data_IF_238442161918
#
_entry.id   IF_238442161918
#
_cell.length_a   1.000
_cell.length_b   1.000
_cell.length_c   1.000
_cell.angle_alpha   90.00
_cell.angle_beta   90.00
_cell.angle_gamma   90.00
#
_symmetry.space_group_name_H-M   'P 1'
#
loop_
_entity.id
_entity.type
_entity.pdbx_description
1 polymer ?
#
# COMPACT_ATOMS: atom_id res chain seq x y z
N UNK A 1 -14.35 62.73 61.82
CA UNK A 1 -13.40 61.45 61.02
C UNK A 1 -14.30 60.80 60.30
N UNK A 2 -13.61 61.00 58.57
CA UNK A 2 -14.65 60.27 57.44
C UNK A 2 -13.36 59.25 57.82
N UNK A 3 -13.86 57.81 57.70
CA UNK A 3 -12.79 56.70 57.48
C UNK A 3 -13.00 56.22 55.97
N UNK A 4 -12.05 56.60 54.94
CA UNK A 4 -12.10 56.07 53.74
C UNK A 4 -12.17 54.57 53.68
N UNK A 5 -13.17 53.73 52.95
CA UNK A 5 -12.72 52.55 52.66
C UNK A 5 -12.54 52.66 51.35
N UNK A 6 -11.05 51.95 51.26
CA UNK A 6 -10.09 51.89 50.67
C UNK A 6 -10.99 50.25 49.70
N UNK A 7 -11.29 49.92 48.47
CA UNK A 7 -12.09 48.93 48.40
C UNK A 7 -10.56 48.24 47.68
N UNK A 8 -10.13 47.08 48.05
CA UNK A 8 -8.93 46.04 47.40
C UNK A 8 -9.20 46.02 46.09
N UNK A 9 -8.77 46.40 44.86
CA UNK A 9 -8.10 46.25 43.56
C UNK A 9 -7.99 44.46 43.98
N UNK A 10 -9.52 43.66 42.86
CA UNK A 10 -9.33 42.36 42.56
C UNK A 10 -8.28 42.55 41.51
N UNK A 11 -6.85 41.85 41.70
CA UNK A 11 -6.08 41.46 40.80
C UNK A 11 -6.50 40.34 40.09
N UNK A 12 -7.03 40.70 38.91
CA UNK A 12 -7.71 39.14 37.96
C UNK A 12 -6.08 38.43 37.29
N UNK A 13 -6.32 37.53 37.86
CA UNK A 13 -5.37 36.17 37.27
C UNK A 13 -5.22 36.46 35.56
N UNK A 14 -4.38 36.99 35.25
CA UNK A 14 -3.83 37.13 33.87
C UNK A 14 -3.30 35.47 33.57
N UNK A 15 -4.75 34.44 33.29
CA UNK A 15 -4.47 32.87 32.65
C UNK A 15 -3.60 33.19 31.64
N UNK A 16 -2.06 33.22 32.05
CA UNK A 16 -1.41 33.11 30.70
C UNK A 16 -1.06 31.33 30.26
N UNK A 17 -2.15 31.69 29.35
CA UNK A 17 -2.29 30.22 28.73
C UNK A 17 -0.62 29.79 28.07
N UNK A 18 -0.22 29.33 28.78
CA UNK A 18 0.84 28.22 28.62
C UNK A 18 1.33 27.49 27.05
N UNK A 19 1.56 28.56 26.14
CA UNK A 19 1.76 28.28 24.59
C UNK A 19 2.65 27.18 24.64
N UNK A 20 3.66 27.19 25.41
CA UNK A 20 4.59 25.98 25.41
C UNK A 20 4.15 24.46 25.62
N UNK A 21 3.02 24.49 26.67
CA UNK A 21 2.21 22.77 26.45
C UNK A 21 1.67 22.80 25.11
N UNK A 22 0.64 23.91 24.13
CA UNK A 22 0.01 23.54 23.43
C UNK A 22 1.27 23.36 22.13
N UNK A 23 2.14 23.98 21.85
CA UNK A 23 3.28 23.80 20.92
C UNK A 23 3.66 22.00 21.52
N UNK A 24 3.64 21.55 22.73
CA UNK A 24 4.33 20.45 23.09
C UNK A 24 3.33 19.41 22.35
N UNK A 25 1.77 19.69 22.52
CA UNK A 25 1.14 18.72 22.02
C UNK A 25 1.23 18.67 20.46
N UNK A 26 1.53 19.87 19.71
CA UNK A 26 0.94 19.77 18.36
C UNK A 26 2.16 18.82 17.75
N UNK A 27 3.60 19.06 18.72
CA UNK A 27 4.74 18.65 17.99
C UNK A 27 4.55 16.71 18.09
N UNK A 28 3.96 16.56 19.71
CA UNK A 28 3.76 14.84 19.62
C UNK A 28 2.78 14.73 18.70
N UNK A 29 1.63 15.52 18.17
CA UNK A 29 0.75 14.87 17.31
C UNK A 29 1.54 15.18 16.42
N UNK A 30 2.22 15.41 15.68
CA UNK A 30 3.36 15.66 14.62
C UNK A 30 4.29 14.08 14.21
N UNK A 31 4.87 14.36 15.45
CA UNK A 31 5.36 12.48 15.76
C UNK A 31 4.63 11.49 15.58
N UNK A 32 3.91 11.37 16.26
CA UNK A 32 2.41 10.36 16.03
C UNK A 32 2.40 10.45 14.45
N UNK A 33 1.67 11.68 13.77
CA UNK A 33 1.25 11.09 12.34
C UNK A 33 2.59 10.37 11.37
N UNK A 34 3.81 11.59 12.03
CA UNK A 34 5.04 10.85 11.37
C UNK A 34 5.24 9.41 11.43
N UNK A 35 5.34 8.90 12.40
CA UNK A 35 5.30 7.64 12.85
C UNK A 35 4.30 6.54 11.66
N UNK A 36 2.79 7.28 11.99
CA UNK A 36 1.70 6.63 12.07
C UNK A 36 1.72 6.56 10.48
N UNK A 37 2.32 7.06 9.51
CA UNK A 37 1.94 7.51 8.05
C UNK A 37 2.91 6.41 7.19
N UNK A 38 3.96 5.81 7.82
CA UNK A 38 4.64 4.57 6.72
C UNK A 38 3.54 3.09 7.58
N UNK A 39 2.88 3.32 7.87
CA UNK A 39 1.55 1.70 8.18
C UNK A 39 0.43 2.29 7.86
N UNK A 40 0.05 3.14 7.54
CA UNK A 40 -0.81 3.64 6.66
C UNK A 40 -0.45 3.27 5.02
N UNK A 41 0.65 3.15 4.85
CA UNK A 41 1.38 2.99 3.24
C UNK A 41 1.68 1.02 3.65
N UNK A 42 1.46 0.37 4.46
CA UNK A 42 1.64 -1.22 4.34
C UNK A 42 0.26 -1.57 3.21
N UNK A 43 0.62 -0.90 1.91
CA UNK A 43 0.37 -2.55 1.25
C UNK A 43 0.33 -4.16 1.68
N UNK A 44 -1.51 -4.10 1.93
CA UNK A 44 -1.42 -5.41 2.64
C UNK A 44 -0.97 -6.69 1.18
N UNK A 45 0.17 -6.72 1.34
CA UNK A 45 0.95 -7.68 0.30
C UNK A 45 0.76 -8.88 1.05
N UNK A 46 -0.19 -9.88 0.39
CA UNK A 46 -0.53 -11.19 1.03
C UNK A 46 1.04 -11.55 1.49
N UNK A 47 1.33 -12.95 2.24
CA UNK A 47 2.89 -13.23 1.94
C UNK A 47 3.06 -13.99 1.23
N UNK A 48 3.33 -13.68 0.09
CA UNK A 48 4.01 -14.59 -0.56
C UNK A 48 5.20 -15.12 -0.57
N UNK A 49 5.88 -16.25 -0.58
CA UNK A 49 7.23 -16.31 -0.69
C UNK A 49 7.70 -16.65 -1.92
N UNK A 50 8.18 -15.60 -2.47
CA UNK A 50 8.93 -15.26 -4.10
C UNK A 50 9.96 -16.26 -4.26
N UNK A 51 10.18 -16.88 -5.22
CA UNK A 51 11.05 -17.73 -5.72
C UNK A 51 12.33 -16.77 -5.98
N UNK A 52 13.15 -17.27 -5.39
CA UNK A 52 14.86 -16.55 -5.67
C UNK A 52 15.41 -16.56 -6.71
N UNK A 53 15.34 -15.50 -7.39
CA UNK A 53 16.33 -15.27 -8.51
C UNK A 53 17.80 -14.48 -8.17
N UNK A 54 19.20 -14.70 -8.45
CA UNK A 54 20.46 -14.28 -8.92
C UNK A 54 20.06 -13.25 -9.66
N UNK A 55 20.09 -11.88 -8.95
CA UNK A 55 20.39 -10.73 -9.85
C UNK A 55 19.58 -10.27 -11.31
N UNK A 56 18.97 -10.69 -11.88
CA UNK A 56 18.22 -9.32 -12.78
C UNK A 56 18.02 -7.71 -11.84
N UNK A 57 18.46 -7.28 -13.10
CA UNK A 57 18.54 -5.72 -12.92
C UNK A 57 16.99 -5.68 -12.17
N UNK A 58 16.65 -5.52 -10.71
CA UNK A 58 15.37 -4.41 -10.95
C UNK A 58 15.80 -2.95 -11.93
N UNK A 59 14.81 -2.77 -13.12
CA UNK A 59 14.00 -2.22 -13.82
C UNK A 59 13.30 -1.31 -12.83
N UNK A 60 13.87 -0.20 -12.24
CA UNK A 60 13.11 0.89 -11.93
C UNK A 60 11.19 1.26 -12.13
N UNK A 61 10.50 1.02 -11.49
CA UNK A 61 9.35 1.42 -12.30
C UNK A 61 9.19 2.28 -12.86
N UNK A 62 9.10 2.63 -14.06
CA UNK A 62 8.53 3.73 -14.76
C UNK A 62 7.16 4.31 -14.12
N UNK A 63 7.55 5.76 -13.51
CA UNK A 63 6.43 6.48 -12.74
C UNK A 63 4.98 6.66 -13.88
N UNK A 64 5.25 6.64 -15.01
CA UNK A 64 4.10 6.74 -16.29
C UNK A 64 3.66 5.62 -16.67
N UNK A 65 3.78 4.39 -16.08
CA UNK A 65 3.50 2.80 -16.36
C UNK A 65 2.52 2.43 -15.51
N UNK A 66 1.66 1.86 -15.50
CA UNK A 66 -0.03 1.37 -14.51
C UNK A 66 0.55 -0.02 -14.43
N UNK A 67 0.39 -0.12 -13.03
CA UNK A 67 0.95 -1.52 -12.98
C UNK A 67 -0.07 -2.43 -12.25
N UNK A 68 -0.80 -3.39 -12.79
CA UNK A 68 -1.64 -4.18 -11.73
C UNK A 68 -1.23 -5.61 -11.32
N UNK A 69 -1.18 -5.61 -10.33
CA UNK A 69 -0.36 -6.97 -9.37
C UNK A 69 -1.05 -8.90 -9.65
N UNK A 70 -1.24 -9.32 -9.67
CA UNK A 70 -1.52 -10.37 -9.63
C UNK A 70 -0.93 -11.39 -8.68
N UNK A 71 -1.21 -11.57 -7.91
CA UNK A 71 -0.73 -12.76 -6.81
C UNK A 71 -1.26 -14.08 -6.71
N UNK A 72 -0.53 -15.17 -6.59
CA UNK A 72 -1.09 -16.75 -6.59
C UNK A 72 -0.14 -17.19 -5.31
N UNK A 73 -1.24 -17.55 -4.54
CA UNK A 73 -0.52 -18.02 -3.00
C UNK A 73 -0.21 -19.92 -3.48
N UNK A 74 0.27 -20.16 -2.29
CA UNK A 74 1.02 -21.92 -2.87
C UNK A 74 -0.31 -22.79 -2.81
N UNK A 75 -1.71 -22.45 -2.97
CA UNK A 75 -3.00 -23.15 -2.68
C UNK A 75 -3.20 -23.27 -4.55
N UNK A 76 -2.88 -21.95 -5.41
CA UNK A 76 -3.40 -21.78 -6.88
C UNK A 76 -4.74 -20.85 -6.42
N UNK A 77 -4.78 -20.17 -5.35
CA UNK A 77 -5.74 -19.25 -5.52
C UNK A 77 -4.96 -18.01 -5.98
N UNK A 78 -5.78 -16.82 -6.80
CA UNK A 78 -5.83 -16.00 -6.88
C UNK A 78 -6.17 -14.63 -6.97
N UNK A 79 -5.41 -13.71 -6.31
CA UNK A 79 -5.93 -12.32 -5.66
C UNK A 79 -5.16 -11.31 -6.57
N UNK A 80 -5.89 -10.20 -6.97
CA UNK A 80 -5.96 -8.99 -7.78
C UNK A 80 -5.99 -7.71 -7.01
N UNK A 81 -4.89 -7.27 -7.42
CA UNK A 81 -3.85 -6.17 -6.53
C UNK A 81 -3.67 -6.56 -5.31
N UNK A 82 -4.35 -5.66 -4.55
CA UNK A 82 -4.32 -5.46 -2.86
C UNK A 82 -5.32 -6.61 -1.88
N UNK A 83 -6.11 -6.96 -2.90
CA UNK A 83 -7.11 -7.39 -2.41
C UNK A 83 -7.16 -8.95 -1.33
N UNK A 84 -7.37 -8.84 -0.02
CA UNK A 84 -7.06 -10.13 0.82
C UNK A 84 -8.18 -11.67 0.44
N UNK A 85 -9.10 -11.35 -0.28
CA UNK A 85 -10.31 -12.56 -0.87
C UNK A 85 -9.65 -12.84 -2.09
N UNK A 86 -9.55 -14.22 -1.96
CA UNK A 86 -9.52 -15.26 -3.67
C UNK A 86 -10.13 -14.32 -4.41
N UNK A 87 -9.87 -14.39 -6.17
CA UNK A 87 -10.47 -14.16 -6.85
C UNK A 87 -10.68 -15.05 -7.82
N UNK A 88 -12.41 -15.25 -7.83
CA UNK A 88 -13.11 -16.75 -9.20
C UNK A 88 -12.52 -16.04 -10.33
N UNK A 89 -12.01 -17.55 -11.41
CA UNK A 89 -11.71 -17.27 -12.05
C UNK A 89 -12.68 -15.99 -13.35
N UNK A 90 -14.07 -16.51 -13.22
CA UNK A 90 -14.74 -15.34 -13.84
C UNK A 90 -14.89 -14.31 -13.69
N UNK A 91 -14.55 -13.88 -12.61
CA UNK A 91 -14.18 -12.23 -11.61
C UNK A 91 -12.66 -11.73 -12.42
N UNK A 92 -11.58 -12.77 -12.75
CA UNK A 92 -10.34 -12.60 -13.00
C UNK A 92 -10.59 -12.22 -14.17
N UNK A 93 -11.43 -13.13 -15.45
CA UNK A 93 -11.69 -12.85 -16.91
C UNK A 93 -12.52 -11.30 -16.91
N UNK A 94 -13.21 -11.10 -16.06
CA UNK A 94 -13.99 -9.82 -16.40
C UNK A 94 -13.30 -8.33 -16.09
N UNK A 95 -12.42 -8.62 -15.34
CA UNK A 95 -11.42 -7.69 -14.59
C UNK A 95 -10.70 -7.62 -15.65
N UNK A 96 -9.57 -8.60 -16.07
CA UNK A 96 -8.89 -8.77 -17.36
C UNK A 96 -9.10 -7.96 -18.31
N UNK A 97 -10.33 -8.11 -19.15
CA UNK A 97 -11.30 -7.43 -19.99
C UNK A 97 -11.40 -6.03 -20.12
N UNK A 98 -11.70 -5.66 -18.91
CA UNK A 98 -11.38 -4.36 -18.39
C UNK A 98 -9.99 -3.35 -18.66
N UNK A 99 -9.21 -3.85 -18.06
CA UNK A 99 -7.99 -3.74 -18.24
C UNK A 99 -7.72 -3.78 -19.77
N UNK A 100 -7.62 -4.58 -20.07
CA UNK A 100 -7.99 -4.91 -22.10
C UNK A 100 -8.40 -3.98 -22.76
N UNK A 101 -9.44 -3.07 -22.18
CA UNK A 101 -9.96 -2.01 -23.07
C UNK A 101 -9.54 -0.48 -22.92
N UNK A 102 -8.80 -0.58 -21.67
CA UNK A 102 -8.42 1.05 -21.13
C UNK A 102 -7.23 1.60 -22.74
N UNK A 103 -7.68 2.85 -22.76
CA UNK A 103 -6.37 3.48 -23.81
C UNK A 103 -5.00 2.96 -23.48
N UNK A 104 -4.35 3.06 -22.61
CA UNK A 104 -3.33 2.49 -21.96
C UNK A 104 -3.43 1.00 -20.94
N UNK A 105 -3.39 0.23 -21.84
CA UNK A 105 -3.40 -1.29 -20.71
C UNK A 105 -2.23 -1.26 -19.60
N UNK A 106 -2.50 -1.95 -18.45
CA UNK A 106 -1.43 -1.94 -17.69
C UNK A 106 -0.38 -2.76 -17.79
N UNK A 107 0.81 -3.14 -17.18
CA UNK A 107 1.73 -3.94 -16.90
C UNK A 107 0.97 -4.32 -15.96
N UNK A 108 1.15 -5.90 -16.22
CA UNK A 108 0.55 -7.05 -14.80
C UNK A 108 1.89 -7.39 -14.63
N UNK A 109 2.12 -7.55 -13.23
CA UNK A 109 2.99 -7.96 -12.40
C UNK A 109 2.48 -9.25 -11.88
N UNK A 110 3.07 -10.53 -11.98
CA UNK A 110 2.43 -11.84 -11.77
C UNK A 110 3.79 -11.98 -10.26
N UNK A 111 3.12 -12.39 -8.99
CA UNK A 111 3.64 -12.33 -7.70
C UNK A 111 3.26 -14.16 -7.29
N UNK A 112 4.22 -14.61 -7.87
CA UNK A 112 3.70 -16.29 -7.61
C UNK A 112 4.27 -16.76 -5.84
N UNK A 113 3.94 -17.18 -5.21
CA UNK A 113 4.41 -18.21 -4.36
C UNK A 113 5.56 -19.32 -4.78
N UNK A 114 6.80 -19.62 -4.02
CA UNK A 114 7.76 -20.12 -4.64
C UNK A 114 7.19 -21.46 -4.91
N UNK A 115 6.03 -22.04 -3.48
CA UNK A 115 5.62 -23.53 -3.74
C UNK A 115 3.89 -23.56 -4.77
N UNK A 116 3.69 -22.10 -5.62
CA UNK A 116 2.62 -22.68 -6.59
C UNK A 116 2.93 -24.03 -7.33
N UNK A 117 1.74 -24.58 -7.58
CA UNK A 117 2.19 -25.35 -9.00
C UNK A 117 2.21 -24.85 -10.10
N UNK A 118 2.82 -25.25 -10.73
CA UNK A 118 3.34 -24.85 -12.37
C UNK A 118 2.17 -24.50 -13.33
N UNK A 119 1.38 -25.29 -13.31
CA UNK A 119 0.20 -24.76 -14.20
C UNK A 119 -0.87 -24.28 -13.51
N UNK A 120 -0.65 -23.59 -12.25
CA UNK A 120 -1.84 -22.78 -12.35
C UNK A 120 -1.10 -21.18 -12.51
N UNK A 121 0.16 -21.08 -12.82
CA UNK A 121 0.50 -19.88 -13.46
C UNK A 121 0.39 -20.40 -14.64
N UNK A 122 0.62 -21.34 -15.40
CA UNK A 122 0.28 -21.47 -16.94
C UNK A 122 -0.74 -20.86 -16.84
N UNK A 123 -1.84 -21.30 -16.66
CA UNK A 123 -2.85 -20.95 -16.67
C UNK A 123 -3.12 -20.00 -16.54
N UNK A 124 -2.55 -18.98 -15.59
CA UNK A 124 -3.24 -17.39 -15.79
C UNK A 124 -1.97 -16.87 -16.38
N UNK A 125 -1.27 -17.02 -17.27
CA UNK A 125 -0.62 -16.22 -18.25
C UNK A 125 -1.48 -16.66 -19.67
N UNK A 126 -2.45 -17.93 -19.35
CA UNK A 126 -3.28 -18.14 -20.46
C UNK A 126 -4.55 -17.13 -20.79
N UNK A 127 -4.95 -16.86 -19.51
CA UNK A 127 -5.82 -16.05 -19.11
C UNK A 127 -5.64 -14.80 -19.30
N UNK A 128 -4.44 -14.41 -19.55
CA UNK A 128 -3.66 -13.62 -19.42
C UNK A 128 -3.79 -12.53 -21.14
N UNK A 129 -2.97 -14.02 -22.16
CA UNK A 129 -3.09 -13.66 -23.44
C UNK A 129 -4.24 -14.20 -24.08
N UNK A 130 -5.85 -15.08 -23.78
CA UNK A 130 -6.78 -14.74 -24.03
C UNK A 130 -7.87 -13.10 -23.69
N UNK A 131 -7.13 -11.94 -22.82
CA UNK A 131 -7.49 -10.92 -22.54
C UNK A 131 -6.59 -9.88 -23.54
N UNK A 132 -5.74 -10.37 -24.30
CA UNK A 132 -4.69 -9.62 -25.36
C UNK A 132 -3.73 -8.79 -24.50
N UNK A 133 -3.72 -9.06 -22.88
CA UNK A 133 -2.42 -8.29 -22.07
C UNK A 133 -1.20 -8.81 -22.09
N UNK A 134 -0.48 -8.77 -23.05
CA UNK A 134 0.95 -9.56 -23.56
C UNK A 134 2.23 -8.75 -22.72
N UNK A 135 1.63 -7.68 -22.11
CA UNK A 135 3.33 -7.04 -20.78
C UNK A 135 2.95 -7.34 -19.87
N UNK A 136 3.52 -8.70 -19.07
CA UNK A 136 3.65 -8.74 -17.76
C UNK A 136 5.21 -9.01 -17.45
N UNK A 137 5.43 -8.73 -16.47
CA UNK A 137 6.30 -9.05 -15.68
C UNK A 137 6.06 -10.04 -14.53
N UNK A 138 7.21 -10.59 -13.77
CA UNK A 138 7.39 -11.44 -13.00
C UNK A 138 7.94 -10.91 -12.13
N UNK A 139 7.29 -10.60 -10.43
CA UNK A 139 8.18 -10.12 -9.17
C UNK A 139 8.60 -11.58 -8.47
N UNK A 140 10.14 -11.15 -8.07
CA UNK A 140 10.70 -12.22 -7.33
C UNK A 140 11.83 -11.02 -6.59
N UNK A 141 12.20 -12.37 -5.31
CA UNK A 141 12.93 -11.49 -4.52
C UNK A 141 14.42 -12.01 -4.71
N UNK A 142 15.15 -10.83 -4.76
CA UNK A 142 16.62 -10.95 -5.01
C UNK A 142 17.43 -11.53 -3.80
N UNK A 143 17.82 -12.15 -3.86
CA UNK A 143 18.65 -12.60 -2.35
C UNK A 143 20.05 -11.68 -2.62
N UNK A 144 20.13 -10.82 -1.51
CA UNK A 144 20.94 -9.88 -1.29
C UNK A 144 21.94 -11.03 -0.35
N UNK A 145 22.97 -11.81 -0.97
CA UNK A 145 24.30 -12.05 -0.42
C UNK A 145 25.24 -11.74 0.12
#
# INVERSE_FOLDING_TARGET
MARTFRRPRQSHPIAEMNVTNLIDLGFTLLIIFMIATPLINQEQTIPVTLPSETKSQQQKPDRSTHYVAISIDAKGNTYLDERTTPVGLAELRSRLRLYASESKPPVVRIRGDAHVPYEKIVALMDELKQANLLKFTFDTQSISK
#
